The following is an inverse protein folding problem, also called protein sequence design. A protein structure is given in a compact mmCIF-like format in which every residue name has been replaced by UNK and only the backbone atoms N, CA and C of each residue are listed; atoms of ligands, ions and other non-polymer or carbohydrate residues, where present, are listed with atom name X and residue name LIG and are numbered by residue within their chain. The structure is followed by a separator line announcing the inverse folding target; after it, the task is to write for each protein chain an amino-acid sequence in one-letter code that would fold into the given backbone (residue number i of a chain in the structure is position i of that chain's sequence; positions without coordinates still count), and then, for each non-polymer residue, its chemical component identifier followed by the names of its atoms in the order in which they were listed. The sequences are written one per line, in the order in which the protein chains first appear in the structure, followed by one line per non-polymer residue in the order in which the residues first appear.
data_IF_773787385665
#
_entry.id   IF_773787385665
#
_cell.length_a   1.000
_cell.length_b   1.000
_cell.length_c   1.000
_cell.angle_alpha   90.00
_cell.angle_beta   90.00
_cell.angle_gamma   90.00
#
_symmetry.space_group_name_H-M   'P 1'
#
loop_
_entity.id
_entity.type
_entity.pdbx_description
1 polymer ?
#
# COMPACT_ATOMS: atom_id res chain seq x y z
N UNK A 1 12.76 -8.98 6.10
CA UNK A 1 11.84 -8.54 5.42
C UNK A 1 11.79 -7.50 4.37
N UNK A 2 12.01 -7.61 3.40
CA UNK A 2 12.23 -6.17 2.86
C UNK A 2 11.18 -6.38 0.89
N UNK A 3 10.47 -5.32 0.79
CA UNK A 3 9.51 -5.20 -0.49
C UNK A 3 9.72 -3.91 -1.05
N UNK A 4 9.96 -3.72 -1.88
CA UNK A 4 10.03 -2.23 -2.83
C UNK A 4 9.05 -3.04 -4.52
N UNK A 5 8.12 -1.85 -4.47
CA UNK A 5 7.24 -1.14 -5.50
C UNK A 5 7.36 0.07 -6.61
N UNK A 6 7.31 -0.35 -7.44
CA UNK A 6 7.57 0.76 -8.35
C UNK A 6 6.47 0.79 -9.41
N UNK A 7 5.43 2.22 -9.23
CA UNK A 7 4.35 2.54 -10.44
C UNK A 7 4.40 3.92 -11.21
N UNK A 8 3.30 3.95 -12.50
CA UNK A 8 3.37 5.14 -13.14
C UNK A 8 2.35 5.85 -12.40
N UNK A 9 2.74 7.04 -11.81
CA UNK A 9 1.08 7.52 -11.25
C UNK A 9 0.13 7.62 -12.59
N UNK A 10 0.58 8.38 -13.60
CA UNK A 10 -0.50 8.42 -14.80
C UNK A 10 -1.48 6.74 -15.08
N UNK A 11 -0.63 5.62 -14.50
CA UNK A 11 -1.70 4.56 -14.63
C UNK A 11 -2.80 4.49 -13.99
N UNK A 12 -2.32 4.82 -12.43
CA UNK A 12 -3.44 5.31 -11.72
C UNK A 12 -4.40 6.14 -12.00
N UNK A 13 -4.07 7.25 -12.76
CA UNK A 13 -4.82 8.07 -13.29
C UNK A 13 -6.30 7.41 -14.48
N UNK A 14 -5.31 6.71 -15.29
CA UNK A 14 -6.03 6.43 -15.88
C UNK A 14 -6.95 5.56 -15.86
N UNK A 15 -6.71 4.73 -14.73
CA UNK A 15 -7.84 3.57 -13.83
C UNK A 15 -8.99 4.91 -13.23
N UNK A 16 -8.70 5.22 -12.77
CA UNK A 16 -9.54 6.61 -11.78
C UNK A 16 -10.35 7.36 -12.64
N UNK A 17 -10.11 7.43 -14.18
CA UNK A 17 -10.96 8.25 -14.75
C UNK A 17 -11.90 6.74 -15.98
N UNK A 18 -11.27 6.24 -15.64
CA UNK A 18 -12.06 4.91 -16.34
C UNK A 18 -12.85 4.16 -15.31
N UNK A 19 -12.75 3.96 -14.10
CA UNK A 19 -13.83 3.59 -12.86
C UNK A 19 -13.97 4.14 -12.02
N UNK A 20 -13.97 5.46 -11.74
CA UNK A 20 -14.10 6.50 -11.34
C UNK A 20 -13.32 6.06 -9.56
N UNK A 21 -14.39 6.24 -8.66
CA UNK A 21 -14.26 5.52 -7.40
C UNK A 21 -14.27 3.92 -7.04
N UNK A 22 -14.84 3.37 -7.83
CA UNK A 22 -14.65 1.69 -7.97
C UNK A 22 -12.85 1.44 -8.10
N UNK A 23 -12.13 2.01 -8.59
CA UNK A 23 -10.76 1.65 -9.23
C UNK A 23 -10.28 2.10 -7.51
N UNK A 24 -10.29 2.92 -7.01
CA UNK A 24 -9.89 3.13 -5.40
C UNK A 24 -10.48 1.93 -4.47
N UNK A 25 -11.86 1.46 -4.53
CA UNK A 25 -12.48 0.58 -3.61
C UNK A 25 -11.54 -0.66 -4.07
N UNK A 26 -11.32 -1.12 -5.22
CA UNK A 26 -10.73 -2.39 -5.33
C UNK A 26 -9.04 -2.49 -4.29
N UNK A 27 -8.78 -1.82 -4.13
CA UNK A 27 -7.57 -2.17 -3.27
C UNK A 27 -7.77 -1.27 -1.86
N UNK A 28 -8.59 -0.33 -1.94
CA UNK A 28 -8.20 0.84 -0.47
C UNK A 28 -10.15 0.59 0.47
N UNK A 29 -9.50 0.30 1.70
CA UNK A 29 -11.07 0.46 2.16
C UNK A 29 -11.27 2.44 2.17
N UNK A 30 -12.15 2.26 3.02
CA UNK A 30 -13.12 3.50 2.94
C UNK A 30 -12.74 4.53 3.56
N UNK A 31 -11.76 4.02 4.97
CA UNK A 31 -11.02 5.83 5.55
C UNK A 31 -9.78 5.57 5.36
N UNK A 32 -8.82 4.76 3.87
CA UNK A 32 -7.87 4.79 3.43
C UNK A 32 -8.58 5.66 1.79
N UNK A 33 -9.66 5.64 1.41
CA UNK A 33 -10.20 6.71 0.75
C UNK A 33 -10.12 8.25 0.89
N UNK A 34 -10.57 8.18 2.34
CA UNK A 34 -10.49 9.40 2.44
C UNK A 34 -9.20 10.23 2.86
N UNK A 35 -8.26 9.90 2.61
CA UNK A 35 -6.78 9.83 2.64
C UNK A 35 -6.00 10.44 0.93
N UNK A 36 -6.78 10.06 0.42
CA UNK A 36 -6.87 10.19 -1.04
C UNK A 36 -6.83 11.85 -2.07
N UNK A 37 -5.52 12.36 -2.13
CA UNK A 37 -5.65 13.78 -2.54
C UNK A 37 -6.00 13.97 -4.02
N UNK A 38 -5.25 12.86 -4.34
CA UNK A 38 -5.02 12.91 -6.21
C UNK A 38 -4.63 11.51 -6.16
N UNK A 39 -4.50 11.34 -7.56
CA UNK A 39 -4.27 10.22 -8.64
C UNK A 39 -2.23 9.14 -8.20
N UNK A 40 -1.58 10.80 -7.56
CA UNK A 40 -0.06 10.32 -7.06
C UNK A 40 -0.09 9.54 -5.95
N UNK A 41 -1.40 10.03 -4.93
CA UNK A 41 -1.50 9.96 -3.57
C UNK A 41 -1.95 8.34 -3.71
N UNK A 42 -3.01 7.92 -4.38
CA UNK A 42 -3.56 6.26 -4.93
C UNK A 42 -2.47 5.98 -5.17
N UNK A 43 -2.03 6.06 -5.97
CA UNK A 43 -0.55 5.32 -6.49
C UNK A 43 0.81 4.90 -5.39
N UNK A 44 0.53 5.96 -4.76
CA UNK A 44 1.71 6.02 -3.66
C UNK A 44 1.23 4.24 -2.40
N UNK A 45 -0.15 4.17 -2.32
CA UNK A 45 -0.64 3.52 -1.04
C UNK A 45 -0.79 2.23 -2.14
N UNK A 46 -0.95 2.27 -3.38
CA UNK A 46 -0.86 0.96 -3.98
C UNK A 46 0.61 0.39 -4.37
N UNK A 47 1.53 1.19 -4.53
CA UNK A 47 2.72 0.81 -3.92
C UNK A 47 3.02 0.37 -2.51
N UNK A 48 2.71 0.98 -1.65
CA UNK A 48 2.73 0.48 -0.04
C UNK A 48 2.38 -1.13 -0.03
N UNK A 49 0.92 -1.25 -0.74
CA UNK A 49 0.58 -2.37 -0.70
C UNK A 49 1.57 -3.98 -1.16
N UNK A 50 1.65 -3.54 -2.50
CA UNK A 50 2.13 -4.54 -3.43
C UNK A 50 3.83 -4.04 -2.83
N UNK A 51 4.76 -3.70 -2.25
CA UNK A 51 5.82 -3.48 -1.52
C UNK A 51 5.30 -4.58 0.00
N UNK A 52 4.69 -4.07 0.41
CA UNK A 52 4.09 -4.81 1.82
C UNK A 52 4.07 -6.65 1.15
N UNK A 53 3.10 -6.65 0.20
CA UNK A 53 3.24 -8.23 -0.25
C UNK A 53 4.54 -8.86 -0.62
N UNK A 54 5.07 -8.07 -1.20
CA UNK A 54 6.57 -8.73 -1.86
C UNK A 54 7.73 -8.42 -0.15
N UNK A 55 7.23 -7.88 0.38
CA UNK A 55 8.35 -8.37 1.93
C UNK A 55 7.80 -9.28 2.47
N UNK A 56 6.80 -9.83 2.63
CA UNK A 56 6.40 -11.12 3.17
C UNK A 56 6.17 -12.35 2.26
N UNK A 57 6.73 -12.22 1.04
CA UNK A 57 7.00 -12.94 -0.02
C UNK A 57 5.92 -13.47 -1.01
N UNK A 58 5.26 -13.27 -0.77
CA UNK A 58 3.56 -13.69 -1.48
C UNK A 58 2.95 -13.01 -2.22
N UNK A 59 3.55 -11.70 -2.56
CA UNK A 59 2.66 -10.82 -3.73
C UNK A 59 0.95 -10.85 -2.78
N UNK A 60 0.30 -9.79 -3.82
CA UNK A 60 -0.93 -9.41 -3.58
C UNK A 60 -1.96 -11.31 -3.99
N UNK A 61 -2.74 -11.87 -3.12
CA UNK A 61 -3.33 -12.64 -3.68
C UNK A 61 -4.07 -13.55 -2.39
N UNK A 62 -4.26 -14.90 -1.90
CA UNK A 62 -5.00 -15.36 -1.43
C UNK A 62 -4.38 -15.28 0.27
N UNK A 63 -3.06 -15.35 0.09
CA UNK A 63 -2.42 -14.92 1.80
C UNK A 63 -2.57 -13.99 2.07
N UNK A 64 -2.15 -12.68 1.18
CA UNK A 64 -2.39 -11.05 1.47
C UNK A 64 -3.20 -10.46 0.68
N UNK A 65 -4.39 -10.05 1.09
CA UNK A 65 -4.98 -9.24 0.02
C UNK A 65 -5.05 -7.57 0.33
N UNK A 66 -4.91 -6.85 -0.15
CA UNK A 66 -5.32 -5.42 -0.92
C UNK A 66 -5.51 -5.39 0.97
N UNK A 67 -6.94 -5.34 1.00
CA UNK A 67 -7.51 -5.28 2.73
C UNK A 67 -6.94 -5.79 3.78
N UNK A 68 -6.20 -6.61 3.77
CA UNK A 68 -4.94 -6.97 4.89
C UNK A 68 -4.07 -6.03 5.08
N UNK A 69 -4.00 -4.73 4.40
CA UNK A 69 -3.18 -3.94 4.85
C UNK A 69 -3.30 -2.62 4.61
N UNK A 70 -3.64 -1.99 5.59
CA UNK A 70 -3.95 -1.02 6.08
C UNK A 70 -3.29 0.43 6.24
N UNK A 71 -3.64 1.37 5.50
CA UNK A 71 -2.90 2.83 5.47
C UNK A 71 -3.22 3.77 6.29
N UNK A 72 -2.48 4.34 7.22
CA UNK A 72 -2.56 5.58 7.95
C UNK A 72 -1.79 6.63 7.92
N UNK A 73 -1.78 7.81 8.46
CA UNK A 73 -0.84 8.71 8.80
C UNK A 73 -0.91 8.92 9.81
N UNK A 74 0.69 9.64 10.21
CA UNK A 74 0.85 10.05 11.60
C UNK A 74 0.22 11.72 11.67
N UNK A 75 0.85 12.46 12.63
CA UNK A 75 0.44 13.52 12.63
C UNK A 75 1.33 14.48 11.94
N UNK A 76 2.52 14.10 11.23
CA UNK A 76 3.36 14.63 10.37
C UNK A 76 3.23 14.14 9.22
N UNK A 77 2.36 13.38 9.10
CA UNK A 77 2.28 13.04 7.29
C UNK A 77 2.97 11.84 7.04
N UNK A 78 3.75 11.38 7.96
CA UNK A 78 4.20 10.01 7.65
C UNK A 78 3.53 8.54 7.25
N UNK A 79 3.30 7.78 6.42
CA UNK A 79 2.37 6.32 6.22
C UNK A 79 3.25 5.53 6.98
N UNK A 80 2.01 4.87 7.99
CA UNK A 80 2.05 3.72 8.88
C UNK A 80 1.18 2.83 8.36
N UNK A 81 2.02 1.62 8.22
CA UNK A 81 1.08 -0.26 7.98
C UNK A 81 0.32 -0.45 9.43
N UNK A 82 -0.91 -1.06 8.86
CA UNK A 82 -0.97 -2.40 10.49
C UNK A 82 -1.70 -3.05 9.05
N UNK A 83 -0.88 -4.03 9.58
CA UNK A 83 -1.66 -5.90 8.96
C UNK A 83 -2.82 -6.17 9.96
N UNK A 84 -3.70 -6.98 8.99
CA UNK A 84 -4.62 -7.58 9.82
C UNK A 84 -4.52 -9.11 10.37
N UNK A 85 -4.85 -9.23 11.88
CA UNK A 85 -4.72 -10.21 12.52
C UNK A 85 -4.38 -11.75 12.02
N UNK A 86 -5.01 -11.94 10.64
CA UNK A 86 -4.53 -12.88 9.58
C UNK A 86 -3.30 -12.99 9.11
N UNK A 87 -3.07 -11.99 8.51
CA UNK A 87 -1.69 -11.70 7.96
C UNK A 87 -0.42 -12.08 9.01
N UNK A 88 -0.60 -10.94 10.11
CA UNK A 88 -0.09 -10.58 11.74
C UNK A 88 0.97 -11.81 11.83
N UNK A 89 -0.51 -12.73 11.74
CA UNK A 89 -0.13 -13.91 12.99
C UNK A 89 0.52 -15.39 11.93
N UNK A 90 0.19 -15.31 10.84
CA UNK A 90 0.15 -16.40 9.59
C UNK A 90 2.00 -15.55 9.61
N UNK A 91 2.42 -14.54 9.09
CA UNK A 91 3.67 -14.18 8.74
C UNK A 91 4.36 -14.36 10.05
N UNK A 92 4.06 -14.19 11.18
CA UNK A 92 4.68 -13.82 12.45
C UNK A 92 5.05 -12.51 13.06
N UNK A 93 4.33 -11.50 12.18
CA UNK A 93 4.94 -10.14 12.14
C UNK A 93 5.46 -9.27 13.17
N UNK A 94 6.59 -8.95 13.83
CA UNK A 94 6.64 -7.99 15.00
C UNK A 94 7.01 -6.56 14.74
N UNK A 95 7.27 -5.96 13.21
CA UNK A 95 6.91 -4.52 13.48
C UNK A 95 7.22 -4.78 11.49
N UNK A 96 6.73 -3.33 11.21
CA UNK A 96 6.53 -2.88 9.91
C UNK A 96 7.15 -1.48 9.85
N UNK A 97 7.66 -1.08 8.97
CA UNK A 97 8.48 0.50 8.41
C UNK A 97 8.19 0.06 6.80
N UNK A 98 7.61 1.46 6.42
CA UNK A 98 7.05 1.80 5.48
C UNK A 98 7.86 3.06 4.54
N UNK A 99 8.18 3.73 3.75
CA UNK A 99 8.46 5.11 2.93
C UNK A 99 8.08 4.91 1.74
N UNK A 100 7.47 6.06 1.39
CA UNK A 100 6.87 6.04 0.01
C UNK A 100 7.64 7.55 -0.84
N UNK A 101 8.20 7.55 -2.05
CA UNK A 101 8.56 8.61 -2.75
C UNK A 101 8.21 8.62 -4.04
N UNK A 102 7.88 9.80 -4.42
CA UNK A 102 7.71 10.63 -5.91
C UNK A 102 8.32 11.03 -6.47
N UNK A 103 8.72 10.63 -8.14
CA UNK A 103 9.25 11.61 -8.82
C UNK A 103 9.01 11.26 -9.70
N UNK A 104 8.80 12.90 -10.58
CA UNK A 104 7.72 12.50 -11.96
C UNK A 104 6.86 11.89 -11.90
N UNK A 105 6.56 11.09 -12.95
CA UNK A 105 4.95 10.13 -13.57
C UNK A 105 5.67 8.70 -12.53
N UNK A 106 6.41 8.45 -11.31
CA UNK A 106 6.56 7.22 -10.85
C UNK A 106 6.33 8.13 -9.24
N UNK A 107 5.67 6.35 -8.80
CA UNK A 107 5.43 6.28 -6.98
C UNK A 107 6.41 5.45 -6.79
N UNK A 108 6.96 4.92 -5.31
CA UNK A 108 7.98 4.44 -4.81
C UNK A 108 7.87 4.02 -3.26
N UNK A 109 7.82 2.77 -3.14
CA UNK A 109 7.23 2.47 -1.42
C UNK A 109 8.29 1.38 -1.56
N UNK A 110 8.96 1.75 -0.30
CA UNK A 110 9.68 0.44 0.24
C UNK A 110 8.97 0.09 1.90
N UNK A 111 8.85 -1.18 2.23
CA UNK A 111 8.34 -1.84 2.76
C UNK A 111 9.65 -2.70 3.57
N UNK A 112 9.58 -2.38 4.94
CA UNK A 112 10.83 -3.29 5.74
C UNK A 112 9.87 -4.00 6.60
N UNK A 113 9.96 -5.37 6.87
CA UNK A 113 9.08 -6.41 7.63
C UNK A 113 10.31 -6.99 9.37
N UNK A 114 10.09 -6.89 10.01
CA UNK A 114 10.60 -7.79 11.29
C UNK A 114 9.70 -8.57 11.37
N UNK A 115 10.23 -10.15 11.42
CA UNK A 115 9.24 -11.34 12.23
C UNK A 115 9.88 -11.41 13.73
N UNK A 116 9.41 -12.23 14.29
CA UNK A 116 9.85 -12.22 16.03
C UNK A 116 10.39 -14.35 15.65
#
# INVERSE_FOLDING_TARGET
MIGIDLIKTSRMSRLMERFGDKALQKFLCDDEILLIKNHKTAAGFWAVKEACSKALGVGIGSECSFYDIVISKTSRGAPVIELSEKVSTHFNVKSTSVSITHDGDYAIAVVAIESN
#
